data_IF_777361566177
#
_entry.id   IF_777361566177
#
_cell.length_a   1.000
_cell.length_b   1.000
_cell.length_c   1.000
_cell.angle_alpha   90.00
_cell.angle_beta   90.00
_cell.angle_gamma   90.00
#
_symmetry.space_group_name_H-M   'P 1'
#
loop_
_entity.id
_entity.type
_entity.pdbx_description
1 polymer ?
#
# COMPACT_ATOMS: atom_id res chain seq x y z
N UNK A 1 21.71 5.90 -3.47
CA UNK A 1 20.84 6.78 -3.46
C UNK A 1 19.97 7.28 -4.23
N UNK A 2 18.40 6.97 -4.73
CA UNK A 2 17.67 6.90 -5.74
C UNK A 2 17.42 8.82 -5.47
N UNK A 3 17.74 9.35 -7.30
CA UNK A 3 17.83 10.89 -7.05
C UNK A 3 16.37 11.09 -7.14
N UNK A 4 16.15 12.19 -6.54
CA UNK A 4 14.83 13.16 -6.43
C UNK A 4 13.81 13.04 -8.26
N UNK A 5 14.89 13.11 -9.23
CA UNK A 5 13.78 12.65 -10.31
C UNK A 5 13.48 11.04 -10.32
N UNK A 6 14.56 10.34 -9.77
CA UNK A 6 14.08 8.65 -10.45
C UNK A 6 12.49 8.79 -9.24
N UNK A 7 12.37 9.33 -7.93
CA UNK A 7 11.29 9.10 -7.09
C UNK A 7 10.11 9.75 -7.82
N UNK A 8 10.24 10.68 -8.60
CA UNK A 8 8.97 11.31 -9.33
C UNK A 8 8.72 10.23 -10.31
N UNK A 9 9.47 9.54 -11.46
CA UNK A 9 9.17 9.07 -12.01
C UNK A 9 8.70 7.39 -11.75
N UNK A 10 9.01 6.98 -10.66
CA UNK A 10 8.23 5.92 -9.86
C UNK A 10 7.00 5.93 -9.47
N UNK A 11 6.57 7.68 -8.34
CA UNK A 11 5.83 7.98 -8.07
C UNK A 11 4.86 8.51 -9.42
N UNK A 12 5.48 8.73 -10.70
CA UNK A 12 4.38 9.26 -11.44
C UNK A 12 4.16 8.11 -12.42
N UNK A 13 4.52 6.94 -12.34
CA UNK A 13 4.25 5.24 -13.02
C UNK A 13 3.02 4.61 -12.17
N UNK A 14 3.43 4.81 -10.52
CA UNK A 14 2.28 3.89 -9.88
C UNK A 14 1.16 4.89 -9.90
N UNK A 15 0.86 6.46 -10.13
CA UNK A 15 -0.03 7.03 -10.19
C UNK A 15 -0.71 6.61 -11.06
N UNK A 16 -0.17 6.31 -12.17
CA UNK A 16 -0.58 6.14 -13.32
C UNK A 16 -1.07 4.23 -13.46
N UNK A 17 -0.55 3.77 -12.57
CA UNK A 17 -0.84 2.24 -12.32
C UNK A 17 -2.32 2.43 -11.77
N UNK A 18 -2.55 2.91 -10.84
CA UNK A 18 -3.39 2.91 -9.72
C UNK A 18 -4.71 3.63 -10.22
N UNK A 19 -4.73 4.75 -11.25
CA UNK A 19 -6.07 5.77 -11.61
C UNK A 19 -6.29 4.13 -13.10
N UNK A 20 -4.99 3.83 -13.31
CA UNK A 20 -5.56 2.64 -14.94
C UNK A 20 -6.22 1.59 -13.90
N UNK A 21 -5.79 1.12 -13.21
CA UNK A 21 -6.57 0.11 -12.01
C UNK A 21 -7.85 0.04 -12.00
N UNK A 22 -7.89 1.39 -11.25
CA UNK A 22 -9.39 1.70 -10.89
C UNK A 22 -10.46 2.38 -12.25
N UNK A 23 -9.74 2.68 -13.54
CA UNK A 23 -10.54 2.58 -14.63
C UNK A 23 -10.95 1.17 -15.07
N UNK A 24 -9.90 0.24 -14.90
CA UNK A 24 -10.74 -1.62 -15.16
C UNK A 24 -11.61 -1.34 -14.55
N UNK A 25 -11.06 -1.59 -13.16
CA UNK A 25 -12.11 -1.85 -12.23
C UNK A 25 -13.96 -1.51 -12.32
N UNK A 26 -13.94 0.23 -12.33
CA UNK A 26 -15.18 1.20 -12.59
C UNK A 26 -15.51 0.61 -13.92
N UNK A 27 -15.08 0.31 -15.50
CA UNK A 27 -15.41 0.45 -16.49
C UNK A 27 -16.29 -1.09 -16.32
N UNK A 28 -15.51 -2.02 -16.02
CA UNK A 28 -16.34 -3.58 -15.71
C UNK A 28 -17.27 -3.41 -14.65
N UNK A 29 -16.95 -2.76 -13.41
CA UNK A 29 -18.54 -2.82 -12.66
C UNK A 29 -19.64 -1.63 -13.55
N UNK A 30 -19.52 -0.92 -13.82
CA UNK A 30 -20.49 0.10 -14.37
C UNK A 30 -21.35 -0.52 -15.83
N UNK A 31 -20.36 -1.82 -16.31
CA UNK A 31 -20.57 -2.33 -18.16
C UNK A 31 -21.69 -3.79 -16.98
N UNK A 32 -21.41 -4.35 -16.18
CA UNK A 32 -22.08 -5.41 -15.90
C UNK A 32 -23.17 -5.03 -15.10
N UNK A 33 -23.03 -4.05 -13.89
CA UNK A 33 -23.99 -3.74 -12.69
C UNK A 33 -24.66 -2.49 -12.82
N UNK A 34 -24.01 -1.58 -13.68
CA UNK A 34 -24.91 0.00 -13.30
C UNK A 34 -25.20 -0.42 -14.64
N UNK A 35 -24.93 -0.16 -15.80
CA UNK A 35 -25.94 0.74 -16.58
C UNK A 35 -26.91 -0.36 -17.46
N UNK A 36 -28.11 -0.44 -17.58
CA UNK A 36 -29.12 -0.83 -18.12
C UNK A 36 -28.71 -1.66 -19.80
N UNK A 37 -29.66 -2.70 -19.62
CA UNK A 37 -29.29 -3.87 -20.98
C UNK A 37 -29.90 -3.15 -22.24
N UNK A 38 -31.23 -3.12 -21.91
CA UNK A 38 -32.52 -2.54 -22.93
C UNK A 38 -32.93 -1.58 -23.61
N UNK A 39 -31.38 -0.51 -23.48
CA UNK A 39 -31.56 0.50 -24.35
C UNK A 39 -30.46 1.59 -25.11
N UNK A 40 -30.88 1.30 -26.72
CA UNK A 40 -29.93 1.20 -27.24
C UNK A 40 -29.08 2.68 -27.26
N UNK A 41 -29.54 3.91 -26.49
CA UNK A 41 -28.29 4.92 -25.77
C UNK A 41 -26.89 4.23 -24.97
N UNK A 42 -26.95 3.26 -24.30
CA UNK A 42 -25.83 2.60 -23.65
C UNK A 42 -25.45 2.03 -24.43
N UNK A 43 -25.11 1.66 -26.03
CA UNK A 43 -24.62 0.70 -26.67
C UNK A 43 -23.19 1.60 -26.98
N UNK A 44 -23.42 2.77 -27.34
CA UNK A 44 -22.56 3.91 -27.37
C UNK A 44 -21.46 4.32 -26.25
N UNK A 45 -22.12 4.10 -24.89
CA UNK A 45 -21.44 4.17 -23.53
C UNK A 45 -20.69 3.02 -23.21
N UNK A 46 -21.14 1.67 -23.63
CA UNK A 46 -20.68 0.48 -23.32
C UNK A 46 -19.25 0.20 -24.06
N UNK A 47 -19.38 0.90 -25.53
CA UNK A 47 -18.23 0.80 -26.52
C UNK A 47 -17.14 2.00 -26.09
N UNK A 48 -17.96 3.27 -25.64
CA UNK A 48 -16.62 3.80 -24.58
C UNK A 48 -15.89 3.07 -23.97
N UNK A 49 -16.79 2.95 -22.40
CA UNK A 49 -15.99 2.25 -21.64
C UNK A 49 -15.21 0.96 -21.79
N UNK A 50 -15.10 0.40 -22.83
CA UNK A 50 -14.66 -0.65 -23.70
C UNK A 50 -13.06 -0.07 -24.19
N UNK A 51 -13.73 1.04 -25.09
CA UNK A 51 -12.53 1.59 -25.09
C UNK A 51 -11.88 1.83 -24.27
N UNK A 52 -11.78 2.94 -22.94
CA UNK A 52 -11.44 3.28 -21.72
C UNK A 52 -10.77 2.28 -21.00
N UNK A 53 -11.20 1.25 -21.10
CA UNK A 53 -10.99 0.43 -20.08
C UNK A 53 -9.67 -0.78 -20.81
N UNK A 54 -9.53 -1.10 -22.27
CA UNK A 54 -8.53 -1.24 -22.95
C UNK A 54 -7.43 -0.59 -23.38
N UNK A 55 -7.54 0.62 -22.92
CA UNK A 55 -6.64 1.81 -23.23
C UNK A 55 -6.03 1.99 -21.18
N UNK A 56 -6.90 1.66 -20.53
CA UNK A 56 -6.05 1.25 -19.26
C UNK A 56 -5.61 0.45 -19.25
N UNK A 57 -5.46 -0.88 -19.33
CA UNK A 57 -4.75 -1.88 -19.41
C UNK A 57 -3.72 -1.91 -20.40
N UNK A 58 -3.42 -1.41 -21.69
CA UNK A 58 -2.56 -0.88 -21.60
C UNK A 58 -1.36 -0.05 -21.05
N UNK A 59 -1.51 1.09 -20.19
CA UNK A 59 -1.27 2.01 -19.52
C UNK A 59 -0.87 1.49 -18.15
N UNK A 60 -1.66 0.29 -17.88
CA UNK A 60 -1.30 -0.60 -16.50
C UNK A 60 0.05 -1.20 -16.68
N UNK A 61 -0.36 -2.08 -17.87
CA UNK A 61 0.96 -3.12 -18.53
C UNK A 61 2.28 -1.90 -18.84
N UNK A 62 2.26 -1.06 -19.05
CA UNK A 62 3.43 0.03 -19.57
C UNK A 62 3.97 0.42 -17.42
N UNK A 63 2.84 1.05 -16.99
CA UNK A 63 3.50 1.27 -15.33
C UNK A 63 3.86 -0.26 -14.42
N UNK A 64 3.02 -1.06 -14.96
CA UNK A 64 4.13 -2.63 -13.99
C UNK A 64 4.63 -2.83 -14.81
N UNK A 65 5.17 -2.64 -16.08
CA UNK A 65 6.88 -3.10 -17.08
C UNK A 65 8.02 -1.68 -16.22
N UNK A 66 7.42 -0.89 -15.68
CA UNK A 66 7.98 0.23 -15.34
C UNK A 66 8.60 -0.25 -14.02
N UNK A 67 7.55 -0.42 -13.22
CA UNK A 67 7.91 -0.75 -11.61
C UNK A 67 8.74 -1.42 -11.50
N UNK A 68 8.85 -2.87 -12.70
CA UNK A 68 9.98 -3.43 -12.73
C UNK A 68 11.66 -3.87 -12.95
N UNK A 69 11.23 -2.45 -13.52
CA UNK A 69 12.70 -2.15 -14.28
C UNK A 69 13.11 -1.04 -13.30
N UNK A 70 12.25 0.00 -12.66
CA UNK A 70 12.61 0.59 -10.99
C UNK A 70 13.34 -0.29 -9.71
N UNK A 71 12.40 -0.96 -9.62
CA UNK A 71 12.65 -2.68 -8.56
C UNK A 71 13.95 -3.08 -8.93
N UNK A 72 14.27 -3.41 -9.90
CA UNK A 72 15.61 -4.29 -9.98
C UNK A 72 16.43 -3.04 -9.75
N UNK A 73 16.22 -1.67 -10.65
CA UNK A 73 17.42 -1.15 -10.51
C UNK A 73 17.83 -0.73 -9.00
N UNK A 74 16.74 -0.75 -7.72
CA UNK A 74 17.04 -0.40 -6.70
C UNK A 74 17.43 -1.74 -5.98
N UNK A 75 17.51 -2.87 -6.29
CA UNK A 75 18.38 -3.81 -6.00
C UNK A 75 19.78 -4.23 -6.60
N UNK A 76 20.00 -3.57 -7.87
CA UNK A 76 21.29 -4.08 -8.81
C UNK A 76 22.12 -3.09 -7.81
N UNK A 77 21.19 -1.89 -7.48
CA UNK A 77 22.38 -0.42 -6.90
C UNK A 77 23.34 -0.15 -7.98
N UNK A 78 23.00 -0.02 -8.77
CA UNK A 78 23.56 0.06 -10.30
C UNK A 78 23.13 1.17 -11.21
N UNK A 79 23.51 1.55 -12.60
CA UNK A 79 22.86 2.03 -13.91
C UNK A 79 21.76 1.19 -14.29
N UNK A 80 21.00 1.46 -15.64
CA UNK A 80 20.12 0.61 -16.13
C UNK A 80 20.25 -0.79 -16.93
N UNK A 81 21.86 -0.52 -17.60
CA UNK A 81 22.17 -1.35 -18.15
C UNK A 81 22.58 -2.79 -16.46
N UNK A 82 22.87 -2.17 -15.74
CA UNK A 82 22.83 -3.44 -14.59
C UNK A 82 21.29 -3.53 -13.85
N UNK A 83 20.43 -2.81 -13.99
CA UNK A 83 19.50 -3.06 -13.76
C UNK A 83 18.15 -4.26 -14.77
N UNK A 84 18.94 -4.27 -15.71
CA UNK A 84 18.20 -5.29 -16.92
C UNK A 84 19.04 -6.16 -17.10
N UNK A 85 20.53 -6.57 -16.32
CA UNK A 85 21.09 -7.50 -16.55
C UNK A 85 20.59 -8.37 -15.06
N UNK A 86 20.05 -7.67 -13.94
CA UNK A 86 19.60 -8.55 -13.25
C UNK A 86 18.18 -8.72 -13.18
N UNK A 87 17.29 -8.50 -14.02
CA UNK A 87 16.34 -9.04 -14.34
C UNK A 87 15.59 -10.15 -14.04
N UNK A 88 16.40 -11.16 -15.01
CA UNK A 88 16.55 -12.94 -14.25
C UNK A 88 16.14 -13.13 -12.75
N UNK A 89 17.54 -12.67 -12.44
CA UNK A 89 17.36 -12.87 -11.04
C UNK A 89 15.98 -13.02 -10.07
N UNK A 90 15.92 -11.19 -9.91
CA UNK A 90 14.37 -10.45 -10.09
C UNK A 90 13.90 -11.08 -10.41
N UNK A 91 13.22 -11.62 -11.20
CA UNK A 91 12.11 -12.12 -11.38
C UNK A 91 11.79 -14.28 -10.83
N UNK A 92 12.87 -14.39 -11.07
CA UNK A 92 12.94 -16.05 -10.66
C UNK A 92 13.38 -16.31 -9.14
N UNK A 93 14.17 -15.71 -8.69
CA UNK A 93 14.53 -15.74 -7.16
C UNK A 93 14.17 -14.59 -5.98
N UNK A 94 12.73 -13.80 -6.62
CA UNK A 94 12.68 -12.83 -5.94
C UNK A 94 11.14 -13.06 -5.58
N UNK A 95 10.49 -13.02 -3.97
CA UNK A 95 9.07 -12.75 -3.99
C UNK A 95 8.00 -11.78 -4.91
N UNK A 96 8.54 -10.46 -4.89
CA UNK A 96 8.57 -9.53 -5.87
C UNK A 96 8.17 -10.08 -7.07
N UNK A 97 8.88 -10.89 -8.10
CA UNK A 97 9.78 -11.57 -8.97
C UNK A 97 8.03 -12.45 -9.75
N UNK A 98 7.99 -13.25 -8.11
CA UNK A 98 6.66 -14.15 -8.36
C UNK A 98 5.23 -13.57 -8.58
N UNK A 99 5.30 -12.57 -7.97
CA UNK A 99 4.05 -11.59 -7.82
C UNK A 99 3.42 -11.02 -9.32
N UNK A 100 4.96 -10.37 -9.77
CA UNK A 100 4.95 -9.80 -10.61
C UNK A 100 4.39 -10.20 -12.12
N UNK A 101 5.38 -11.52 -11.87
CA UNK A 101 4.80 -12.91 -12.93
C UNK A 101 3.84 -12.91 -13.43
N UNK A 102 3.32 -13.45 -12.38
CA UNK A 102 1.30 -13.73 -11.61
C UNK A 102 0.56 -12.10 -12.78
N UNK A 103 1.20 -11.13 -11.87
CA UNK A 103 0.40 -10.07 -12.82
C UNK A 103 0.37 -9.94 -14.03
N UNK A 104 2.05 -10.26 -14.29
CA UNK A 104 2.11 -9.97 -16.00
C UNK A 104 1.20 -10.71 -17.08
N UNK A 105 0.87 -12.36 -16.79
CA UNK A 105 -0.16 -13.32 -17.35
C UNK A 105 -1.61 -12.53 -16.97
N UNK A 106 -2.18 -12.29 -15.55
CA UNK A 106 -3.38 -11.65 -15.90
C UNK A 106 -3.64 -10.63 -16.36
N UNK A 107 -2.50 -9.64 -16.36
CA UNK A 107 -2.83 -8.58 -17.86
C UNK A 107 -2.81 -8.85 -18.92
N UNK A 108 -1.99 -9.88 -19.59
CA UNK A 108 -2.12 -10.35 -20.73
C UNK A 108 -3.32 -11.15 -21.15
N UNK A 109 -4.06 -11.94 -20.37
CA UNK A 109 -5.31 -12.16 -20.06
C UNK A 109 -6.47 -11.75 -20.08
N UNK A 110 -6.56 -10.46 -18.92
CA UNK A 110 -7.26 -9.15 -19.38
C UNK A 110 -6.97 -8.58 -20.33
N UNK A 111 -6.19 -8.08 -21.05
CA UNK A 111 -6.18 -7.90 -22.42
C UNK A 111 -6.81 -8.24 -23.72
N UNK A 112 -6.51 -9.80 -23.89
CA UNK A 112 -7.20 -10.59 -24.60
C UNK A 112 -9.06 -10.61 -24.27
N UNK A 113 -9.17 -11.32 -23.02
CA UNK A 113 -10.79 -10.95 -23.11
C UNK A 113 -11.34 -9.74 -22.65
N UNK A 114 -10.29 -8.52 -22.90
CA UNK A 114 -10.79 -7.36 -23.03
C UNK A 114 -11.90 -7.15 -24.43
N UNK A 115 -11.25 -7.80 -25.78
CA UNK A 115 -11.31 -7.78 -27.38
C UNK A 115 -12.78 -8.49 -27.02
N UNK A 116 -13.19 -9.41 -26.29
CA UNK A 116 -14.19 -10.04 -26.10
C UNK A 116 -15.38 -9.20 -26.02
N UNK A 117 -16.77 -9.26 -26.63
CA UNK A 117 -18.03 -8.83 -26.34
C UNK A 117 -19.27 -9.55 -25.48
N UNK A 118 -18.91 -10.89 -25.23
CA UNK A 118 -19.37 -11.03 -24.50
C UNK A 118 -19.42 -10.96 -22.82
N UNK A 119 -20.68 -11.45 -22.31
CA UNK A 119 -20.90 -10.97 -20.58
C UNK A 119 -19.80 -11.89 -19.66
N UNK A 120 -19.90 -13.07 -20.17
CA UNK A 120 -18.58 -14.29 -19.27
C UNK A 120 -17.17 -13.56 -19.57
N UNK A 121 -17.27 -13.03 -20.00
CA UNK A 121 -16.02 -12.57 -20.59
C UNK A 121 -15.36 -11.55 -19.80
N UNK A 122 -16.50 -10.61 -19.74
CA UNK A 122 -16.80 -9.54 -19.03
C UNK A 122 -16.61 -9.51 -17.33
N UNK A 123 -16.75 -10.78 -16.72
CA UNK A 123 -16.59 -11.19 -15.12
C UNK A 123 -15.44 -11.67 -15.01
N UNK A 124 -14.91 -12.64 -16.24
CA UNK A 124 -13.20 -13.00 -16.35
C UNK A 124 -12.58 -11.73 -16.34
N UNK A 125 -12.66 -10.52 -16.96
CA UNK A 125 -12.01 -9.22 -17.19
C UNK A 125 -12.03 -9.29 -15.77
N UNK A 126 -13.24 -8.87 -14.98
CA UNK A 126 -13.26 -8.16 -13.01
C UNK A 126 -12.63 -9.13 -12.47
N UNK A 127 -12.44 -10.48 -12.32
CA UNK A 127 -11.64 -11.17 -12.11
C UNK A 127 -10.16 -11.65 -11.96
N UNK A 128 -9.87 -10.88 -12.92
CA UNK A 128 -9.03 -10.68 -13.58
C UNK A 128 -8.00 -9.36 -12.66
N UNK A 129 -8.89 -7.80 -12.72
CA UNK A 129 -8.42 -7.43 -12.16
C UNK A 129 -8.96 -7.06 -11.04
N UNK A 130 -9.46 -7.93 -10.22
CA UNK A 130 -9.34 -7.94 -8.58
C UNK A 130 -8.34 -8.58 -8.43
N UNK A 131 -7.61 -9.59 -9.05
CA UNK A 131 -6.17 -10.22 -8.63
C UNK A 131 -5.51 -9.23 -8.60
N UNK A 132 -5.36 -8.57 -10.07
CA UNK A 132 -4.35 -7.90 -10.21
C UNK A 132 -4.21 -6.76 -9.40
N UNK A 133 -5.79 -6.06 -8.32
CA UNK A 133 -5.66 -5.74 -7.38
C UNK A 133 -5.36 -6.07 -5.94
N UNK A 134 -4.90 -7.29 -5.46
CA UNK A 134 -4.43 -8.42 -5.29
C UNK A 134 -2.52 -8.44 -4.80
N UNK A 135 -2.28 -8.24 -6.07
CA UNK A 135 -1.11 -8.25 -6.41
C UNK A 135 -0.37 -6.53 -5.61
N UNK A 136 -0.83 -5.83 -5.97
CA UNK A 136 -0.63 -4.52 -5.35
C UNK A 136 -0.42 -4.20 -3.60
N UNK A 137 -1.54 -5.06 -3.07
CA UNK A 137 -1.31 -5.57 -1.81
C UNK A 137 -0.28 -6.19 -0.81
N UNK A 138 -0.01 -7.35 -2.05
CA UNK A 138 0.99 -8.42 -1.98
C UNK A 138 2.70 -7.71 -1.97
N UNK A 139 2.72 -6.86 -2.80
CA UNK A 139 3.71 -5.74 -2.75
C UNK A 139 3.82 -4.82 -2.15
N UNK A 140 2.98 -4.04 -1.56
CA UNK A 140 2.91 -3.33 -0.82
C UNK A 140 2.90 -3.09 0.94
N UNK A 141 3.28 -2.22 2.25
CA UNK A 141 3.34 -2.31 3.27
C UNK A 141 2.57 -3.62 3.71
N UNK A 142 1.59 -3.52 3.14
CA UNK A 142 0.63 -4.62 3.85
C UNK A 142 1.37 -6.36 3.83
N UNK A 143 2.34 -6.24 2.92
CA UNK A 143 2.52 -7.92 2.58
C UNK A 143 3.69 -8.21 3.69
N UNK A 144 4.67 -6.78 4.62
CA UNK A 144 5.26 -7.29 5.84
C UNK A 144 4.67 -7.60 6.80
N UNK A 145 3.50 -8.05 6.96
CA UNK A 145 2.46 -8.44 7.99
C UNK A 145 2.91 -10.12 7.23
N UNK A 146 2.77 -10.16 5.85
CA UNK A 146 2.76 -11.54 5.53
C UNK A 146 2.02 -11.80 4.60
N UNK A 147 1.54 -12.51 3.98
CA UNK A 147 1.39 -12.74 2.55
C UNK A 147 -0.34 -13.58 2.41
N UNK A 148 -0.29 -14.41 3.47
CA UNK A 148 -1.95 -14.55 4.29
C UNK A 148 -2.23 -13.93 5.40
N UNK A 149 -1.99 -12.18 5.30
CA UNK A 149 -2.65 -12.19 6.65
C UNK A 149 -3.88 -11.04 6.57
N UNK A 150 -4.36 -10.63 7.95
CA UNK A 150 -5.28 -10.05 7.48
C UNK A 150 -5.49 -8.48 7.30
N UNK A 151 -4.24 -7.69 7.27
CA UNK A 151 -3.53 -6.78 6.62
C UNK A 151 -3.44 -6.51 5.52
N UNK A 152 -2.90 -7.58 4.46
CA UNK A 152 -3.22 -7.58 3.17
C UNK A 152 -4.74 -8.10 2.61
N UNK A 153 -5.81 -8.62 3.36
CA UNK A 153 -7.24 -8.66 2.91
C UNK A 153 -7.82 -7.74 2.84
N UNK A 154 -7.55 -6.82 4.12
CA UNK A 154 -7.93 -4.98 4.50
C UNK A 154 -7.60 -4.17 3.30
N UNK A 155 -6.19 -4.26 3.29
CA UNK A 155 -5.46 -3.61 2.36
C UNK A 155 -6.00 -3.75 0.75
N UNK A 156 -6.09 -5.27 0.68
CA UNK A 156 -6.55 -5.72 -1.23
C UNK A 156 -8.53 -4.76 -1.11
N UNK A 157 -9.00 -5.42 0.02
CA UNK A 157 -10.39 -4.91 0.09
C UNK A 157 -10.99 -3.05 0.10
N UNK A 158 -9.83 -2.72 0.67
CA UNK A 158 -9.74 -1.02 0.12
C UNK A 158 -9.11 -0.61 -1.00
N UNK A 159 -8.43 -0.98 -1.53
CA UNK A 159 -8.26 -1.09 -2.91
C UNK A 159 -8.95 -1.26 -3.92
N UNK A 160 -9.84 -2.51 -3.69
CA UNK A 160 -11.39 -2.58 -4.48
C UNK A 160 -11.80 -2.17 -4.47
N UNK A 161 -12.26 -1.49 -3.35
CA UNK A 161 -13.52 -0.94 -2.69
C UNK A 161 -13.10 0.96 -3.56
N UNK A 162 -12.34 1.23 -3.15
CA UNK A 162 -11.88 2.62 -3.81
C UNK A 162 -11.68 2.53 -5.36
N UNK A 163 -10.90 1.60 -5.88
CA UNK A 163 -10.66 1.56 -7.34
C UNK A 163 -12.71 1.26 -8.43
N UNK A 164 -13.12 0.69 -7.57
CA UNK A 164 -14.52 0.18 -8.12
C UNK A 164 -15.46 1.42 -7.83
N UNK A 165 -15.47 2.50 -6.91
CA UNK A 165 -15.50 3.66 -6.00
C UNK A 165 -15.21 4.83 -7.36
N UNK A 166 -13.96 5.13 -7.33
CA UNK A 166 -13.07 6.40 -8.11
C UNK A 166 -13.16 5.79 -9.63
N UNK A 167 -13.11 4.43 -9.77
CA UNK A 167 -13.17 4.00 -11.60
C UNK A 167 -14.50 4.22 -12.38
N UNK A 168 -15.57 4.07 -11.10
CA UNK A 168 -17.26 4.20 -11.67
C UNK A 168 -17.55 5.59 -11.63
N UNK A 169 -16.92 6.73 -10.68
CA UNK A 169 -16.83 7.84 -11.52
C UNK A 169 -16.11 8.46 -12.36
N UNK A 170 -15.20 8.15 -13.14
CA UNK A 170 -14.77 8.06 -14.30
C UNK A 170 -15.15 7.83 -15.22
N UNK A 171 -15.85 6.78 -15.12
CA UNK A 171 -16.43 6.27 -16.10
C UNK A 171 -17.70 6.62 -16.71
N UNK A 172 -18.31 7.21 -15.21
CA UNK A 172 -19.97 8.23 -15.40
C UNK A 172 -18.93 9.72 -15.82
N UNK A 173 -18.48 9.76 -15.62
CA UNK A 173 -17.56 11.92 -16.16
C UNK A 173 -17.67 11.41 -17.70
N UNK A 174 -16.62 10.47 -17.98
CA UNK A 174 -15.80 10.44 -19.37
C UNK A 174 -17.29 9.86 -20.29
N UNK A 175 -18.14 8.95 -20.07
CA UNK A 175 -18.87 8.26 -21.07
C UNK A 175 -20.24 8.86 -20.88
N UNK A 176 -20.87 9.14 -19.53
CA UNK A 176 -22.40 8.81 -19.35
C UNK A 176 -22.35 10.78 -19.53
N UNK A 177 -21.77 11.56 -18.91
CA UNK A 177 -21.85 12.80 -18.18
C UNK A 177 -21.50 13.56 -19.47
N UNK A 178 -20.14 13.06 -19.78
CA UNK A 178 -19.66 14.20 -20.87
C UNK A 178 -20.63 14.65 -22.29
N UNK A 179 -21.42 13.71 -22.54
CA UNK A 179 -22.44 13.91 -23.62
C UNK A 179 -23.57 13.75 -22.98
N UNK A 180 -23.91 14.76 -22.22
CA UNK A 180 -25.43 15.28 -21.64
C UNK A 180 -26.38 15.20 -22.44
N UNK A 181 -26.36 16.05 -23.67
CA UNK A 181 -27.35 16.41 -24.61
C UNK A 181 -27.82 15.16 -25.10
N UNK A 182 -27.25 13.84 -24.73
CA UNK A 182 -27.78 12.92 -25.28
C UNK A 182 -29.00 11.96 -24.49
N UNK A 183 -28.54 12.29 -23.72
CA UNK A 183 -29.47 10.94 -22.66
C UNK A 183 -30.96 12.03 -21.89
N UNK A 184 -32.01 11.57 -21.73
CA UNK A 184 -33.05 11.67 -20.88
C UNK A 184 -32.63 11.64 -19.87
N UNK A 185 -33.25 12.60 -18.73
CA UNK A 185 -32.97 12.81 -17.66
C UNK A 185 -33.20 11.31 -16.34
N UNK A 186 -34.66 10.71 -16.50
CA UNK A 186 -35.34 9.59 -16.30
C UNK A 186 -34.40 8.63 -16.04
N UNK A 187 -33.33 8.56 -17.37
CA UNK A 187 -32.16 7.53 -17.53
C UNK A 187 -31.29 7.63 -17.00
N UNK A 188 -30.81 8.99 -16.48
CA UNK A 188 -29.61 9.43 -15.89
C UNK A 188 -29.92 9.05 -14.32
N UNK A 189 -31.49 9.38 -13.91
CA UNK A 189 -31.35 8.99 -12.76
C UNK A 189 -31.47 7.99 -12.40
N UNK A 190 -31.83 6.49 -12.98
CA UNK A 190 -31.64 4.91 -12.60
C UNK A 190 -29.78 4.73 -12.70
N UNK A 191 -29.22 5.07 -13.64
CA UNK A 191 -27.73 4.87 -13.78
C UNK A 191 -26.96 5.50 -11.94
N UNK A 192 -27.86 6.97 -11.95
CA UNK A 192 -26.86 7.60 -11.06
C UNK A 192 -27.65 6.88 -9.14
N UNK A 193 -28.74 6.42 -9.40
CA UNK A 193 -29.35 5.60 -8.54
C UNK A 193 -28.74 4.11 -8.01
N UNK A 194 -28.25 3.29 -9.16
CA UNK A 194 -27.69 2.14 -9.13
C UNK A 194 -25.89 2.25 -8.69
N UNK A 195 -25.52 3.15 -9.15
CA UNK A 195 -23.93 3.88 -9.17
C UNK A 195 -24.08 4.44 -7.38
N UNK A 196 -24.83 5.18 -7.04
CA UNK A 196 -24.91 6.02 -5.48
C UNK A 196 -25.33 4.86 -4.73
N UNK A 197 -26.00 3.41 -5.13
CA UNK A 197 -26.35 2.41 -3.90
C UNK A 197 -25.18 1.93 -3.94
N UNK A 198 -24.16 1.18 -4.97
CA UNK A 198 -22.70 1.00 -5.22
C UNK A 198 -21.73 1.55 -4.49
N UNK A 199 -21.64 2.68 -4.59
CA UNK A 199 -20.46 3.78 -4.26
C UNK A 199 -20.95 4.09 -2.30
N UNK A 200 -21.92 3.53 -2.03
CA UNK A 200 -22.47 3.77 -1.13
C UNK A 200 -21.90 2.45 0.14
N UNK A 201 -21.62 1.70 -0.34
CA UNK A 201 -20.93 -0.03 -0.67
C UNK A 201 -19.39 -0.17 0.00
N UNK A 202 -19.03 0.83 -1.83
CA UNK A 202 -17.65 1.19 -1.49
C UNK A 202 -17.09 1.80 -0.35
N UNK A 203 -17.55 2.69 0.31
CA UNK A 203 -17.40 4.18 0.95
C UNK A 203 -17.29 3.12 2.39
N UNK A 204 -18.59 2.51 2.58
CA UNK A 204 -18.42 1.69 3.85
C UNK A 204 -17.10 0.87 4.17
N UNK A 205 -16.92 0.53 3.20
CA UNK A 205 -15.51 -0.70 3.01
C UNK A 205 -14.73 0.15 3.25
N UNK A 206 -14.15 1.32 2.05
CA UNK A 206 -13.15 2.23 2.72
C UNK A 206 -12.90 2.94 3.91
N UNK A 207 -14.03 3.17 4.20
CA UNK A 207 -13.64 3.51 5.56
C UNK A 207 -13.28 2.88 6.79
N UNK A 208 -14.31 1.57 6.91
CA UNK A 208 -13.47 0.64 7.75
C UNK A 208 -12.64 0.25 7.58
N UNK A 209 -12.07 -0.37 6.84
CA UNK A 209 -10.47 -0.29 6.25
C UNK A 209 -9.50 0.89 5.91
N UNK A 210 -9.38 1.79 5.79
CA UNK A 210 -9.13 2.55 6.16
C UNK A 210 -8.63 3.06 7.46
N UNK A 211 -9.74 2.96 7.69
CA UNK A 211 -9.38 3.39 9.66
C UNK A 211 -8.41 2.00 10.02
N UNK A 212 -8.29 1.01 9.99
CA UNK A 212 -8.08 -0.16 10.04
C UNK A 212 -6.27 0.24 9.57
N UNK A 213 -6.49 0.35 8.85
CA UNK A 213 -4.76 0.47 8.11
C UNK A 213 -4.18 1.78 8.47
N UNK A 214 -4.89 2.85 8.65
CA UNK A 214 -4.41 3.97 9.89
C UNK A 214 -4.05 3.56 11.30
N UNK A 215 -4.49 2.73 12.21
CA UNK A 215 -4.15 2.35 13.01
C UNK A 215 -3.22 1.39 13.13
N UNK A 216 -3.02 0.66 12.29
CA UNK A 216 -1.82 -0.30 12.62
C UNK A 216 -0.58 0.58 11.40
N UNK A 217 -0.61 1.71 10.70
CA UNK A 217 0.56 2.47 10.31
C UNK A 217 0.95 3.65 10.86
N UNK A 218 -0.07 4.10 11.72
CA UNK A 218 0.17 5.79 12.57
C UNK A 218 0.35 5.60 13.65
N UNK A 219 0.97 5.08 14.62
CA UNK A 219 1.57 5.28 16.07
C UNK A 219 0.98 6.55 16.81
N UNK A 220 0.87 7.30 16.22
CA UNK A 220 0.47 8.99 16.67
C UNK A 220 0.32 9.93 16.03
N UNK A 221 -0.18 10.67 16.40
CA UNK A 221 -1.04 11.71 15.81
C UNK A 221 0.18 12.93 15.06
N UNK A 222 1.08 12.68 15.90
CA UNK A 222 2.38 13.53 15.46
C UNK A 222 3.01 13.54 14.14
N UNK A 223 2.83 12.03 13.82
CA UNK A 223 3.08 11.70 12.82
C UNK A 223 2.96 12.15 11.68
N UNK A 224 1.15 12.27 11.49
CA UNK A 224 0.59 13.31 10.32
C UNK A 224 1.05 14.72 9.88
N UNK A 225 2.04 14.93 10.95
CA UNK A 225 2.63 16.83 10.23
C UNK A 225 3.98 17.03 10.65
N UNK A 226 4.69 15.85 11.22
CA UNK A 226 6.40 15.89 11.47
C UNK A 226 6.87 15.14 10.06
N UNK A 227 5.92 14.20 9.59
CA UNK A 227 6.50 12.77 8.48
C UNK A 227 5.88 13.03 6.87
N UNK A 228 6.41 13.40 5.77
CA UNK A 228 6.40 13.16 4.36
C UNK A 228 5.14 12.06 4.25
N UNK A 229 5.40 10.85 4.68
CA UNK A 229 4.29 9.88 5.18
C UNK A 229 2.99 10.31 5.55
N UNK A 230 3.31 10.81 6.75
CA UNK A 230 1.88 11.66 7.57
C UNK A 230 1.45 12.85 6.63
N UNK A 231 2.18 13.59 5.87
CA UNK A 231 1.57 14.96 5.41
C UNK A 231 1.01 14.42 4.07
N UNK A 232 1.25 13.19 3.17
CA UNK A 232 0.39 12.73 2.34
C UNK A 232 -0.88 12.19 2.77
N UNK A 233 -0.93 11.06 3.58
CA UNK A 233 -1.79 11.24 4.49
C UNK A 233 -3.02 11.94 4.93
N UNK A 234 -2.47 13.06 5.50
CA UNK A 234 -3.17 14.01 5.84
C UNK A 234 -3.69 14.54 4.37
N UNK A 235 -2.99 15.25 3.92
CA UNK A 235 -3.66 15.47 2.29
C UNK A 235 -4.79 14.54 1.64
N UNK A 236 -4.56 13.08 1.80
CA UNK A 236 -5.39 12.16 1.69
C UNK A 236 -6.83 12.24 2.27
N UNK A 237 -6.54 12.78 3.20
CA UNK A 237 -7.91 12.57 4.30
C UNK A 237 -8.75 13.91 4.31
N UNK A 238 -8.00 14.52 3.70
CA UNK A 238 -8.94 15.89 3.25
C UNK A 238 -9.24 16.38 2.34
N UNK A 239 -9.09 15.74 0.92
CA UNK A 239 -9.03 15.12 -0.38
C UNK A 239 -10.36 14.07 -0.13
N UNK A 240 -10.18 12.99 0.03
CA UNK A 240 -11.50 11.90 0.50
C UNK A 240 -12.62 12.75 1.55
N UNK A 241 -12.50 13.65 2.81
CA UNK A 241 -13.47 14.28 2.69
C UNK A 241 -14.42 15.45 2.02
N UNK A 242 -13.56 15.92 1.20
CA UNK A 242 -14.06 16.87 0.11
C UNK A 242 -14.95 15.76 -0.70
N UNK A 243 -14.20 14.84 -0.96
CA UNK A 243 -15.21 13.79 -2.06
C UNK A 243 -16.18 13.47 -1.43
N UNK A 244 -16.49 12.68 -0.25
CA UNK A 244 -17.30 12.45 0.53
C UNK A 244 -18.80 13.82 0.99
N UNK A 245 -17.79 14.56 0.87
CA UNK A 245 -19.16 15.55 1.07
C UNK A 245 -19.77 16.34 -0.10
N UNK A 246 -18.90 16.09 -1.57
CA UNK A 246 -19.71 16.62 -2.84
C UNK A 246 -20.19 14.96 -3.33
N UNK A 247 -20.30 13.65 -2.63
CA UNK A 247 -20.62 12.43 -2.55
C UNK A 247 -22.41 12.88 -2.18
N UNK A 248 -22.10 13.38 -1.09
CA UNK A 248 -23.01 13.59 -0.21
C UNK A 248 -24.27 14.72 -0.57
N UNK A 249 -23.64 16.39 -0.74
CA UNK A 249 -24.58 16.57 -1.64
C UNK A 249 -25.00 16.21 -3.06
N UNK A 250 -24.38 15.54 -4.02
CA UNK A 250 -24.47 14.66 -5.09
C UNK A 250 -25.74 13.81 -5.10
N UNK A 251 -25.64 13.07 -3.70
CA UNK A 251 -26.78 11.88 -3.54
C UNK A 251 -28.09 12.17 -2.52
N UNK A 252 -27.74 13.34 -2.00
CA UNK A 252 -28.98 14.52 -1.03
C UNK A 252 -29.82 15.99 -1.49
N UNK A 253 -29.13 16.24 -2.26
CA UNK A 253 -29.53 17.56 -2.79
C UNK A 253 -29.88 17.79 -4.46
N UNK A 254 -28.74 16.38 -5.41
CA UNK A 254 -29.07 16.91 -6.71
C UNK A 254 -29.89 15.38 -7.59
N UNK A 255 -29.42 14.15 -6.87
CA UNK A 255 -30.55 12.97 -7.35
C UNK A 255 -31.85 13.11 -7.16
N UNK A 256 -32.12 13.55 -5.53
CA UNK A 256 -33.81 13.19 -5.64
C UNK A 256 -34.70 14.37 -6.97
N UNK A 257 -33.84 15.31 -7.36
CA UNK A 257 -34.39 15.71 -8.54
C UNK A 257 -34.41 15.05 -10.00
N UNK A 258 -33.93 13.62 -10.02
CA UNK A 258 -34.42 12.68 -11.08
C UNK A 258 -35.24 11.54 -10.57
N UNK A 259 -35.97 12.03 -9.47
CA UNK A 259 -37.25 10.76 -8.34
C UNK A 259 -38.93 11.87 -8.78
N UNK A 260 -39.29 11.42 -9.17
CA UNK A 260 -41.00 11.57 -9.44
C UNK A 260 -40.91 12.38 -7.87
N UNK A 261 -42.42 12.96 -8.29
CA UNK A 261 -43.18 13.31 -7.00
C UNK A 261 -42.97 12.67 -5.24
N UNK A 262 -42.21 13.00 -4.71
CA UNK A 262 -42.22 12.03 -3.33
C UNK A 262 -41.77 13.02 -2.51
N UNK A 263 -42.19 12.62 -1.21
CA UNK A 263 -41.58 13.36 0.40
C UNK A 263 -40.15 13.02 0.74
N UNK A 264 -39.59 14.72 0.70
CA UNK A 264 -38.11 14.35 1.34
C UNK A 264 -37.81 13.62 2.34
N UNK A 265 -36.67 12.59 2.67
CA UNK A 265 -36.16 12.19 4.05
C UNK A 265 -35.58 12.77 4.64
N UNK A 266 -35.82 12.37 5.90
CA UNK A 266 -34.87 13.12 6.88
C UNK A 266 -33.97 13.59 6.73
N UNK A 267 -32.84 13.37 6.47
CA UNK A 267 -31.26 13.64 6.02
C UNK A 267 -31.67 14.66 5.05
N UNK A 268 -32.38 14.33 3.81
CA UNK A 268 -32.73 15.42 2.88
C UNK A 268 -32.89 16.47 2.83
N UNK A 269 -33.62 16.64 4.22
CA UNK A 269 -34.07 18.12 4.80
C UNK A 269 -33.47 18.71 5.53
N UNK A 270 -32.56 17.88 6.15
CA UNK A 270 -31.12 18.88 7.08
C UNK A 270 -29.93 19.06 5.78
N UNK A 271 -29.92 18.19 4.68
CA UNK A 271 -29.18 18.96 3.28
C UNK A 271 -29.79 20.05 3.03
N UNK A 272 -30.98 19.87 2.44
CA UNK A 272 -31.32 20.96 2.02
C UNK A 272 -31.52 22.47 3.09
N UNK A 273 -31.63 22.31 3.90
CA UNK A 273 -31.55 23.83 5.06
C UNK A 273 -30.21 23.76 5.09
N UNK A 274 -28.65 22.82 5.55
CA UNK A 274 -27.59 23.12 5.54
C UNK A 274 -27.16 23.74 4.03
N UNK A 275 -27.77 23.73 3.37
CA UNK A 275 -27.41 24.34 2.05
C UNK A 275 -27.95 25.43 1.95
N UNK A 276 -29.11 25.86 2.46
CA UNK A 276 -29.67 27.15 2.38
C UNK A 276 -28.86 28.17 3.20
N UNK A 277 -28.32 27.74 4.32
CA UNK A 277 -27.80 28.22 5.55
C UNK A 277 -26.65 28.77 5.02
N UNK A 278 -25.80 27.74 4.04
CA UNK A 278 -24.30 28.51 4.14
C UNK A 278 -24.48 29.20 2.77
N UNK A 279 -25.54 29.13 1.60
CA UNK A 279 -24.95 29.34 0.80
C UNK A 279 -26.41 29.94 -0.11
N UNK A 280 -27.21 30.52 0.91
CA UNK A 280 -28.58 31.28 0.33
C UNK A 280 -29.61 30.50 -0.45
N UNK A 281 -31.09 31.24 -0.76
CA UNK A 281 -31.68 30.74 -1.79
C UNK A 281 -30.92 30.62 -3.26
N UNK A 282 -31.13 29.50 -3.18
CA UNK A 282 -30.44 29.27 -5.49
C UNK A 282 -31.29 29.89 -6.12
N UNK A 283 -30.15 31.05 -6.79
CA UNK A 283 -30.58 31.80 -8.18
C UNK A 283 -30.55 31.13 -9.17
N UNK A 284 -29.81 30.08 -9.40
CA UNK A 284 -29.20 29.69 -10.64
C UNK A 284 -30.27 28.64 -11.26
N UNK A 285 -30.35 29.08 -12.67
CA UNK A 285 -31.29 28.12 -13.89
C UNK A 285 -30.33 26.95 -14.44
N UNK A 286 -29.18 26.39 -14.14
CA UNK A 286 -28.92 25.77 -14.76
C UNK A 286 -29.51 23.92 -14.43
N UNK A 287 -29.77 23.08 -15.76
CA UNK A 287 -30.74 21.87 -15.87
C UNK A 287 -30.13 20.86 -15.27
N UNK A 288 -30.61 20.06 -14.39
CA UNK A 288 -30.45 19.34 -13.51
C UNK A 288 -28.99 18.44 -13.82
N UNK A 289 -29.31 17.80 -15.24
CA UNK A 289 -28.60 17.05 -15.74
C UNK A 289 -26.94 17.89 -15.81
N UNK A 290 -27.09 18.84 -16.13
CA UNK A 290 -25.54 19.80 -16.30
C UNK A 290 -25.07 20.10 -14.88
N UNK A 291 -26.16 20.20 -13.63
CA UNK A 291 -25.22 20.15 -12.13
C UNK A 291 -24.79 18.75 -11.69
N UNK A 292 -25.28 17.49 -12.22
CA UNK A 292 -24.85 16.56 -12.00
C UNK A 292 -23.68 16.18 -12.79
N UNK A 293 -23.39 16.49 -14.02
CA UNK A 293 -22.19 16.57 -15.11
C UNK A 293 -21.25 17.31 -14.32
N UNK A 294 -21.57 18.24 -13.58
CA UNK A 294 -20.14 19.39 -12.81
C UNK A 294 -19.87 18.66 -11.21
N UNK A 295 -20.51 18.22 -10.94
CA UNK A 295 -20.31 17.35 -9.71
C UNK A 295 -19.69 16.05 -9.91
N UNK A 296 -20.12 15.04 -10.61
CA UNK A 296 -19.73 13.87 -11.50
C UNK A 296 -17.83 14.29 -11.38
N UNK A 297 -17.94 14.89 -12.62
CA UNK A 297 -16.08 15.62 -12.69
C UNK A 297 -15.82 16.41 -11.78
N UNK A 298 -16.33 16.63 -10.73
CA UNK A 298 -15.51 17.68 -10.00
C UNK A 298 -14.88 16.33 -9.04
N UNK A 299 -15.77 15.47 -8.80
CA UNK A 299 -15.70 14.27 -8.29
C UNK A 299 -14.41 13.58 -8.27
N UNK A 300 -14.45 12.89 -9.88
CA UNK A 300 -13.22 12.82 -10.72
C UNK A 300 -12.28 13.15 -10.55
N UNK A 301 -12.05 14.61 -11.10
CA UNK A 301 -10.38 15.19 -10.68
C UNK A 301 -10.49 14.62 -9.23
N UNK A 302 -10.86 14.89 -8.14
CA UNK A 302 -10.71 14.99 -6.85
C UNK A 302 -9.93 12.89 -6.38
N UNK A 303 -10.99 12.08 -7.07
CA UNK A 303 -10.49 11.37 -6.88
C UNK A 303 -9.14 11.09 -7.59
N UNK A 304 -9.12 11.11 -8.60
CA UNK A 304 -7.57 11.64 -9.20
C UNK A 304 -6.80 11.40 -8.12
N UNK A 305 -6.54 13.31 -7.73
CA UNK A 305 -5.82 13.39 -6.42
C UNK A 305 -5.54 12.68 -5.47
N UNK A 306 -6.85 12.08 -5.08
CA UNK A 306 -6.37 10.83 -4.25
C UNK A 306 -5.09 9.96 -4.12
N UNK A 307 -5.80 8.92 -5.41
CA UNK A 307 -4.71 8.20 -6.52
C UNK A 307 -3.53 9.14 -5.90
N UNK A 308 -2.94 9.98 -6.77
CA UNK A 308 -2.27 10.79 -6.40
C UNK A 308 -1.19 11.01 -5.01
N UNK A 309 -2.20 10.80 -4.20
CA UNK A 309 -1.69 10.68 -2.49
C UNK A 309 -1.41 9.63 -1.85
N UNK A 310 -1.92 8.09 -2.98
CA UNK A 310 -1.77 6.66 -2.42
C UNK A 310 -0.58 6.51 -2.89
N UNK A 311 -0.35 7.23 -4.70
CA UNK A 311 0.78 6.53 -5.13
C UNK A 311 2.35 7.00 -4.18
N UNK A 312 2.11 8.35 -3.46
CA UNK A 312 3.33 8.48 -2.94
C UNK A 312 3.43 7.95 -1.74
N UNK A 313 2.24 7.75 -1.22
CA UNK A 313 2.10 7.04 0.61
C UNK A 313 3.00 5.51 0.54
N UNK A 314 2.67 5.23 -0.77
CA UNK A 314 3.37 3.75 -1.18
C UNK A 314 4.68 3.66 -1.75
N UNK A 315 5.15 4.52 -2.34
CA UNK A 315 7.07 5.46 -2.35
C UNK A 315 7.50 5.60 -0.58
N UNK A 316 6.59 6.40 0.36
CA UNK A 316 7.10 6.28 0.99
C UNK A 316 6.63 5.74 2.29
N UNK A 317 7.86 5.07 3.51
CA UNK A 317 8.15 3.99 4.41
C UNK A 317 7.03 4.78 5.49
N UNK A 318 6.51 3.94 6.02
CA UNK A 318 5.36 4.49 6.96
C UNK A 318 6.59 4.51 8.61
N UNK A 319 6.11 5.22 9.22
CA UNK A 319 6.89 5.92 10.63
C UNK A 319 6.94 4.57 11.25
N UNK A 320 5.94 3.62 11.42
CA UNK A 320 5.67 2.19 12.02
C UNK A 320 7.54 1.46 11.55
N UNK A 321 7.95 1.48 10.43
CA UNK A 321 8.72 0.96 9.89
C UNK A 321 10.38 1.26 10.16
N UNK A 322 9.90 3.03 9.69
CA UNK A 322 10.81 4.20 9.66
C UNK A 322 11.83 4.17 11.03
N UNK A 323 11.15 3.76 12.01
CA UNK A 323 12.20 3.17 13.50
C UNK A 323 13.36 2.85 12.94
N UNK A 324 12.91 1.05 12.37
CA UNK A 324 13.98 0.34 11.85
C UNK A 324 14.85 0.58 11.43
N UNK A 325 14.96 1.26 9.89
CA UNK A 325 15.76 1.65 9.15
C UNK A 325 16.51 2.90 9.84
N UNK A 326 16.11 3.94 10.51
CA UNK A 326 16.68 5.02 10.90
C UNK A 326 17.79 4.27 12.38
N UNK A 327 17.41 3.47 12.80
CA UNK A 327 18.51 2.80 13.87
C UNK A 327 19.58 2.11 13.17
N UNK A 328 19.23 1.78 11.93
CA UNK A 328 20.45 0.95 11.28
C UNK A 328 21.74 2.31 10.65
N UNK A 329 20.52 3.06 9.99
CA UNK A 329 21.54 3.96 9.42
C UNK A 329 21.70 4.95 10.04
N UNK A 330 21.78 5.55 11.36
CA UNK A 330 22.57 6.49 12.34
C UNK A 330 23.76 5.55 12.64
N UNK A 331 23.33 3.84 12.47
CA UNK A 331 24.93 3.18 13.32
C UNK A 331 26.44 3.07 12.22
N UNK A 332 26.02 3.95 11.03
CA UNK A 332 26.78 3.56 10.17
C UNK A 332 28.43 4.46 10.28
N UNK A 333 27.90 5.74 10.50
CA UNK A 333 28.74 7.09 10.58
C UNK A 333 28.13 7.98 11.34
N UNK A 334 28.78 8.39 12.93
CA UNK A 334 29.40 9.23 13.36
C UNK A 334 30.42 8.92 14.46
N UNK A 335 31.47 10.00 14.21
CA UNK A 335 32.44 10.58 14.92
C UNK A 335 31.44 11.37 15.83
N UNK A 336 31.18 11.18 17.15
CA UNK A 336 30.62 11.76 18.45
C UNK A 336 32.00 12.83 18.53
N UNK A 337 32.05 14.01 18.74
CA UNK A 337 32.43 15.09 19.22
C UNK A 337 31.81 16.12 20.28
N UNK A 338 31.74 15.88 21.55
CA UNK A 338 31.48 16.59 22.93
C UNK A 338 32.80 16.79 23.23
N UNK A 339 31.91 18.59 24.19
CA UNK A 339 32.68 18.72 25.41
C UNK A 339 32.56 17.33 26.28
N UNK A 340 33.50 17.52 27.28
CA UNK A 340 33.72 17.03 28.59
C UNK A 340 31.96 17.28 29.71
N UNK A 341 31.89 18.74 29.44
CA UNK A 341 31.07 19.48 30.29
C UNK A 341 29.78 19.07 29.70
N UNK A 342 29.44 19.02 28.40
CA UNK A 342 28.37 18.51 27.57
C UNK A 342 28.25 16.81 28.08
N UNK A 343 29.23 16.60 27.65
CA UNK A 343 29.19 14.38 28.15
C UNK A 343 28.56 14.64 29.46
N UNK A 344 28.93 15.15 30.81
CA UNK A 344 28.47 14.79 31.87
C UNK A 344 27.06 15.43 32.52
N UNK A 345 26.68 16.88 31.60
CA UNK A 345 25.47 17.29 31.25
C UNK A 345 24.32 16.43 30.98
N UNK A 346 25.25 15.31 30.14
CA UNK A 346 24.25 14.77 29.55
C UNK A 346 23.72 12.84 30.62
N UNK A 347 24.28 12.79 31.14
CA UNK A 347 24.41 11.40 32.18
C UNK A 347 25.32 10.68 31.77
N UNK A 348 26.76 11.30 30.58
CA UNK A 348 27.93 10.25 30.67
C UNK A 348 28.13 9.80 29.10
N UNK A 349 27.44 10.08 28.53
CA UNK A 349 26.63 9.72 27.32
C UNK A 349 26.36 10.33 26.20
N UNK A 350 26.69 10.82 24.88
CA UNK A 350 26.21 11.80 24.16
C UNK A 350 24.85 11.31 23.87
N UNK A 351 23.90 12.56 23.27
CA UNK A 351 22.52 11.79 23.33
C UNK A 351 22.71 11.32 22.41
N UNK A 352 21.45 10.02 22.04
CA UNK A 352 21.33 9.73 21.13
C UNK A 352 22.74 8.81 20.37
N UNK A 353 23.56 8.30 21.07
CA UNK A 353 24.57 7.53 21.27
C UNK A 353 24.07 6.14 21.59
N UNK A 354 24.16 5.36 20.72
CA UNK A 354 24.27 3.56 20.94
C UNK A 354 25.47 2.60 20.55
N UNK A 355 25.70 1.93 21.61
CA UNK A 355 27.36 0.80 21.53
C UNK A 355 26.96 0.30 20.20
N UNK A 356 27.68 0.49 19.33
CA UNK A 356 27.83 -0.33 17.71
C UNK A 356 29.08 -1.03 17.96
N UNK A 357 29.32 -2.77 17.58
CA UNK A 357 30.17 -3.24 17.60
C UNK A 357 31.21 -2.73 16.51
N UNK A 358 32.58 -3.42 16.68
CA UNK A 358 33.01 -2.69 15.19
C UNK A 358 33.14 -4.08 14.33
N UNK A 359 33.46 -3.49 13.02
CA UNK A 359 33.16 -4.71 11.88
C UNK A 359 34.29 -5.94 12.42
N UNK A 360 33.20 -7.43 11.86
CA UNK A 360 33.67 -8.83 12.25
C UNK A 360 33.99 -9.28 11.15
N UNK A 361 34.14 -10.43 10.97
CA UNK A 361 34.44 -11.25 9.85
C UNK A 361 33.45 -12.32 10.33
N UNK A 362 32.03 -12.35 9.16
CA UNK A 362 31.45 -13.32 8.74
C UNK A 362 31.99 -14.86 9.15
N UNK A 363 32.76 -14.76 8.30
CA UNK A 363 33.34 -16.70 8.03
C UNK A 363 34.24 -17.41 9.72
N UNK A 364 34.26 -16.54 10.57
CA UNK A 364 35.31 -16.59 11.29
C UNK A 364 33.40 -16.79 12.38
N UNK A 365 32.81 -15.80 12.26
CA UNK A 365 31.74 -15.88 12.89
C UNK A 365 30.96 -17.12 13.31
N UNK A 366 30.71 -17.72 11.90
CA UNK A 366 30.00 -18.94 11.13
C UNK A 366 30.37 -20.43 11.88
N UNK A 367 31.71 -20.31 11.95
CA UNK A 367 32.89 -21.08 12.85
C UNK A 367 32.18 -20.77 14.28
N UNK A 368 32.21 -19.99 15.05
CA UNK A 368 31.71 -19.49 16.46
C UNK A 368 30.47 -19.86 16.24
N UNK A 369 29.40 -20.13 15.53
CA UNK A 369 28.07 -20.53 15.10
C UNK A 369 27.88 -21.85 15.79
N UNK A 370 28.78 -22.57 14.51
CA UNK A 370 28.88 -23.83 15.11
C UNK A 370 29.55 -24.56 16.18
N UNK A 371 30.49 -24.01 16.86
CA UNK A 371 31.21 -24.44 17.50
C UNK A 371 30.54 -24.63 18.92
N UNK A 372 29.82 -23.36 19.43
CA UNK A 372 28.92 -22.88 20.33
C UNK A 372 27.30 -23.68 20.19
N UNK A 373 27.27 -24.42 18.94
CA UNK A 373 25.79 -25.23 18.75
C UNK A 373 24.30 -24.81 18.85
N UNK A 374 24.88 -23.26 18.12
CA UNK A 374 23.75 -22.24 18.09
C UNK A 374 22.47 -22.97 17.13
N UNK A 375 23.18 -24.01 16.24
CA UNK A 375 21.82 -24.77 15.60
C UNK A 375 20.81 -25.48 16.14
N UNK A 376 21.36 -25.86 17.44
CA UNK A 376 20.72 -26.55 18.52
C UNK A 376 19.29 -26.25 18.17
N UNK A 377 18.86 -24.86 18.58
CA UNK A 377 18.12 -23.99 19.14
C UNK A 377 17.23 -23.38 17.54
N UNK A 378 18.45 -22.80 16.89
CA UNK A 378 17.95 -21.75 15.64
C UNK A 378 18.36 -22.43 14.44
N UNK A 379 17.58 -22.73 13.59
CA UNK A 379 17.18 -22.94 11.86
C UNK A 379 17.98 -21.34 11.27
N UNK A 380 18.45 -21.78 10.07
CA UNK A 380 19.19 -21.20 9.44
C UNK A 380 19.18 -21.39 7.79
N UNK A 381 18.29 -20.99 7.07
CA UNK A 381 18.47 -21.52 5.52
C UNK A 381 19.75 -21.21 4.57
N UNK A 382 19.86 -22.25 4.35
CA UNK A 382 20.75 -22.40 3.03
C UNK A 382 22.63 -22.98 3.92
N UNK A 383 22.04 -23.18 4.91
CA UNK A 383 23.33 -23.25 5.74
C UNK A 383 23.29 -24.70 5.50
N UNK A 384 24.37 -25.58 6.08
CA UNK A 384 24.56 -27.15 6.13
C UNK A 384 24.71 -27.57 7.91
N UNK A 385 24.00 -27.11 8.58
CA UNK A 385 24.10 -27.09 9.96
C UNK A 385 22.75 -28.56 10.06
N UNK A 386 23.14 -29.51 11.32
CA UNK A 386 21.96 -30.23 11.56
C UNK A 386 20.49 -29.42 12.44
N UNK A 387 19.48 -30.14 12.01
CA UNK A 387 18.43 -29.69 12.03
C UNK A 387 18.08 -29.16 13.59
N UNK A 388 17.16 -28.06 14.25
CA UNK A 388 17.51 -28.12 15.78
C UNK A 388 16.84 -28.98 16.39
N UNK A 389 17.09 -29.26 17.90
CA UNK A 389 16.44 -30.29 18.31
C UNK A 389 15.83 -29.41 19.47
N UNK A 390 15.57 -27.98 19.93
CA UNK A 390 15.18 -27.41 20.94
C UNK A 390 14.52 -26.20 20.36
N UNK A 391 13.40 -25.84 20.86
CA UNK A 391 13.01 -24.00 20.37
C UNK A 391 13.58 -22.89 20.29
N UNK A 392 13.44 -22.74 19.60
CA UNK A 392 14.50 -21.55 18.80
C UNK A 392 13.83 -20.41 17.67
N UNK A 393 14.22 -19.39 17.46
CA UNK A 393 13.54 -18.71 16.38
C UNK A 393 14.27 -19.41 15.26
N UNK A 394 13.91 -19.27 13.49
CA UNK A 394 14.37 -19.16 12.77
C UNK A 394 15.44 -17.85 12.79
N UNK A 395 16.90 -17.63 12.45
CA UNK A 395 17.45 -16.63 12.55
C UNK A 395 17.89 -16.75 11.02
N UNK A 396 17.26 -17.14 9.68
CA UNK A 396 17.00 -16.39 8.24
C UNK A 396 16.71 -15.25 7.99
N UNK A 397 17.00 -13.97 7.97
CA UNK A 397 16.39 -12.43 7.46
C UNK A 397 17.05 -11.78 9.04
N UNK A 398 17.45 -12.77 9.92
CA UNK A 398 17.66 -11.80 11.27
C UNK A 398 18.74 -9.94 11.25
N UNK A 399 19.34 -10.82 10.12
CA UNK A 399 20.60 -9.38 9.74
C UNK A 399 19.78 -8.25 9.41
N UNK A 400 18.77 -8.33 8.49
CA UNK A 400 17.49 -7.28 8.25
C UNK A 400 16.67 -6.71 9.64
N UNK A 401 16.29 -7.88 10.54
CA UNK A 401 15.15 -7.29 11.13
C UNK A 401 15.82 -6.53 12.56
N UNK A 402 16.88 -6.56 13.11
CA UNK A 402 17.88 -6.09 14.30
C UNK A 402 19.00 -5.46 14.29
N UNK A 403 19.42 -4.45 14.68
CA UNK A 403 20.68 -3.90 14.85
C UNK A 403 21.57 -4.77 15.61
N UNK A 404 22.97 -4.59 15.13
CA UNK A 404 23.78 -5.21 15.62
C UNK A 404 23.95 -5.23 17.10
N UNK A 405 23.74 -4.50 17.89
CA UNK A 405 23.73 -4.06 18.73
C UNK A 405 22.72 -5.12 19.87
N UNK A 406 21.42 -5.17 19.42
CA UNK A 406 20.48 -6.16 19.94
C UNK A 406 21.18 -7.48 19.60
N UNK A 407 21.64 -7.91 18.50
CA UNK A 407 21.90 -9.17 18.70
C UNK A 407 22.87 -9.54 19.45
N UNK A 408 23.98 -8.50 19.93
CA UNK A 408 24.86 -8.25 20.84
C UNK A 408 24.62 -8.86 22.25
N UNK A 409 23.73 -8.16 22.71
CA UNK A 409 22.73 -8.24 24.30
C UNK A 409 22.03 -9.13 24.13
N UNK A 410 21.26 -9.88 23.07
CA UNK A 410 20.49 -10.94 23.07
C UNK A 410 21.43 -12.05 23.10
N UNK A 411 22.96 -11.83 22.67
CA UNK A 411 23.71 -13.40 23.06
C UNK A 411 24.63 -13.42 24.41
N UNK A 412 24.81 -12.17 25.38
CA UNK A 412 25.26 -12.08 26.21
C UNK A 412 24.39 -11.55 27.54
N UNK A 413 23.20 -11.24 27.29
CA UNK A 413 22.34 -10.94 28.46
C UNK A 413 20.75 -11.01 27.76
N UNK A 414 20.34 -12.58 27.57
CA UNK A 414 19.04 -13.00 27.04
C UNK A 414 17.74 -12.98 27.93
N UNK A 415 18.08 -12.26 28.76
CA UNK A 415 16.90 -11.78 30.01
C UNK A 415 17.02 -10.11 29.65
N UNK A 416 17.83 -9.41 28.86
CA UNK A 416 17.34 -8.12 29.01
C UNK A 416 16.34 -7.54 27.58
N UNK A 417 15.70 -8.45 27.38
CA UNK A 417 14.55 -8.27 26.73
C UNK A 417 13.82 -9.71 26.46
N UNK A 418 12.93 -10.33 27.20
CA UNK A 418 11.90 -11.34 26.94
C UNK A 418 10.89 -11.37 25.75
N UNK A 419 10.71 -12.36 25.04
CA UNK A 419 9.76 -12.32 24.05
C UNK A 419 8.62 -13.20 24.75
N UNK A 420 7.15 -12.75 24.33
CA UNK A 420 5.90 -13.03 25.18
C UNK A 420 5.89 -13.82 23.67
N UNK A 421 6.06 -15.30 23.41
CA UNK A 421 5.67 -15.99 23.04
C UNK A 421 5.75 -17.83 23.66
N UNK A 422 5.17 -18.62 23.57
CA UNK A 422 5.16 -19.69 23.30
C UNK A 422 6.41 -20.28 22.90
N UNK A 423 7.41 -20.87 23.98
CA UNK A 423 8.87 -21.82 24.04
C UNK A 423 9.84 -20.82 24.16
N UNK A 424 9.48 -19.50 24.01
CA UNK A 424 11.10 -18.53 24.12
C UNK A 424 11.49 -18.14 25.71
N UNK A 425 10.40 -18.49 26.83
CA UNK A 425 10.58 -18.73 28.16
C UNK A 425 10.44 -19.64 29.07
N UNK A 426 11.24 -19.81 29.97
CA UNK A 426 10.77 -20.84 30.99
C UNK A 426 9.85 -20.84 31.76
N UNK A 427 9.43 -21.27 32.89
CA UNK A 427 8.26 -21.18 33.88
C UNK A 427 8.74 -20.36 34.69
N UNK A 428 9.86 -19.65 34.88
CA UNK A 428 10.28 -18.44 35.53
C UNK A 428 10.43 -16.93 35.16
N UNK A 429 10.00 -17.36 33.76
CA UNK A 429 9.57 -16.42 33.36
C UNK A 429 11.13 -15.60 32.43
N UNK A 430 11.98 -16.24 32.41
CA UNK A 430 12.92 -16.06 31.55
C UNK A 430 13.71 -17.03 30.72
N UNK A 431 14.94 -16.02 29.86
CA UNK A 431 14.65 -16.63 28.44
C UNK A 431 15.10 -18.06 28.45
N UNK A 432 14.91 -19.03 27.65
CA UNK A 432 15.79 -20.46 27.32
C UNK A 432 16.62 -19.85 27.00
N UNK A 433 16.95 -19.07 26.46
CA UNK A 433 18.50 -19.07 25.57
C UNK A 433 19.33 -18.78 27.08
N UNK A 434 20.67 -19.63 26.88
CA UNK A 434 21.15 -19.49 27.62
C UNK A 434 22.47 -18.56 27.66
N UNK A 435 22.95 -17.80 28.55
CA UNK A 435 23.76 -16.68 28.69
C UNK A 435 25.34 -17.12 28.10
N UNK A 436 25.67 -16.54 27.12
CA UNK A 436 27.00 -16.27 26.09
C UNK A 436 28.66 -15.78 27.05
N UNK A 437 28.17 -15.11 27.81
CA UNK A 437 29.45 -14.03 28.74
C UNK A 437 30.82 -14.88 28.43
N UNK A 438 30.93 -15.83 29.40
CA UNK A 438 31.66 -16.91 29.75
C UNK A 438 32.23 -17.37 28.42
N UNK A 439 31.56 -17.69 27.48
CA UNK A 439 31.84 -18.57 26.61
C UNK A 439 32.32 -18.29 25.49
N UNK A 440 32.33 -16.80 25.49
CA UNK A 440 32.37 -15.76 23.78
C UNK A 440 33.65 -14.90 24.71
N UNK A 441 35.20 -14.86 23.61
CA UNK A 441 35.77 -13.65 23.71
C UNK A 441 35.14 -12.26 22.90
N UNK A 442 35.74 -10.91 23.39
CA UNK A 442 35.25 -9.97 22.65
C UNK A 442 35.32 -10.27 20.85
N UNK A 443 35.97 -10.51 20.44
CA UNK A 443 36.42 -10.32 19.36
C UNK A 443 35.40 -11.89 18.58
N UNK A 444 35.10 -12.82 19.24
CA UNK A 444 34.21 -14.28 18.97
C UNK A 444 32.45 -13.82 18.76
N UNK A 445 32.63 -12.74 19.99
CA UNK A 445 31.44 -12.07 19.76
C UNK A 445 31.17 -11.00 18.93
N UNK A 446 31.90 -10.37 18.42
CA UNK A 446 32.04 -9.27 17.28
C UNK A 446 31.85 -9.98 15.92
N UNK A 447 32.74 -10.88 15.78
CA UNK A 447 32.98 -12.68 14.41
C UNK A 447 31.41 -12.77 14.30
N UNK A 448 30.78 -13.46 15.21
CA UNK A 448 29.04 -13.94 15.50
C UNK A 448 28.42 -12.94 15.03
N UNK A 449 28.44 -11.77 15.48
CA UNK A 449 27.43 -10.55 15.52
C UNK A 449 27.24 -10.71 13.90
N UNK A 450 28.30 -9.89 13.11
CA UNK A 450 29.11 -10.26 11.59
C UNK A 450 28.17 -11.61 10.46
N UNK A 451 28.53 -12.27 11.39
CA UNK A 451 27.77 -13.46 10.93
C UNK A 451 26.01 -13.58 10.62
N UNK A 452 25.76 -13.28 11.56
CA UNK A 452 24.06 -12.80 11.87
C UNK A 452 23.86 -11.93 11.29
N UNK A 453 24.76 -10.65 11.07
CA UNK A 453 24.23 -9.37 10.29
C UNK A 453 24.49 -10.01 8.95
N UNK A 454 25.34 -10.75 8.53
CA UNK A 454 25.11 -11.68 6.63
C UNK A 454 24.06 -12.31 6.48
N UNK A 455 23.24 -12.60 7.62
CA UNK A 455 22.05 -13.16 7.47
C UNK A 455 20.93 -12.42 6.48
N UNK A 456 21.03 -11.35 6.49
CA UNK A 456 20.42 -10.18 5.75
C UNK A 456 20.17 -10.52 3.99
N UNK A 457 19.06 -10.37 4.09
CA UNK A 457 18.99 -11.03 2.12
C UNK A 457 19.57 -10.15 1.17
#
# INVERSE_FOLDING_TARGET
MIGAYDLLIVTIARWLGLVALATIMGSLVLDLFVLPRDSEPFVAARRRLRRWGAAAVAVLTVATAGELIARAHTMSGGNLAEALAALPIVLTRTHFGAIWTARAAALGLLLAVSLVRARPARIVGLLLALGIALTTSLTGHAADWGDRSLAVLVDWVHAVAAGVWTGGLFGLALTVIWHRASWRPEVLGVVARRFSRLAGGCLLAVVATGTYNSWIQVPTLAVLWTTAYGRALALKLVLALALLLLGAANRYLILPEFRGKGRPGRIERWFRLGRLAVFGPHTGQRPPVARLARFVSCEALIAVAVLGCTAVLGETTPKSHAGHAARSAHMEATLFRVGMDELHASGGVPKGWLFTPPPGDAARGRAVFGRLECFACHAVAGERFPRPSSPGPALTGVGDHHPASYLLESIVNPNAVIVEAPGYSGPDGRSTMPDYQDRLSASELIDLVAYLKSLGG
#
